data_IF_837578436505
#
_entry.id   IF_837578436505
#
_cell.length_a   1.000
_cell.length_b   1.000
_cell.length_c   1.000
_cell.angle_alpha   90.00
_cell.angle_beta   90.00
_cell.angle_gamma   90.00
#
_symmetry.space_group_name_H-M   'P 1'
#
loop_
_entity.id
_entity.type
_entity.pdbx_description
1 polymer ?
#
# COMPACT_ATOMS: atom_id res chain seq x y z
N UNK A 1 -13.14 2.54 0.55
CA UNK A 1 -12.61 2.86 -0.31
C UNK A 1 -11.71 2.09 -0.79
N UNK A 2 -12.16 0.48 -1.19
CA UNK A 2 -11.41 -0.87 -1.24
C UNK A 2 -11.80 -1.64 -2.55
N UNK A 3 -12.80 -0.86 -2.34
CA UNK A 3 -13.78 -1.65 -3.79
C UNK A 3 -12.86 -1.25 -5.26
N UNK A 4 -12.68 -0.10 -4.95
CA UNK A 4 -11.73 0.23 -6.60
C UNK A 4 -10.47 -0.35 -6.53
N UNK A 5 -9.49 -0.18 -5.38
CA UNK A 5 -8.49 -1.01 -5.64
C UNK A 5 -8.68 -2.31 -5.98
N UNK A 6 -9.31 -3.13 -5.73
CA UNK A 6 -10.18 -4.74 -5.73
C UNK A 6 -10.07 -4.62 -7.01
N UNK A 7 -11.32 -4.06 -8.00
CA UNK A 7 -11.52 -4.45 -9.32
C UNK A 7 -10.75 -3.88 -10.22
N UNK A 8 -9.47 -3.02 -9.57
CA UNK A 8 -8.18 -2.53 -10.19
C UNK A 8 -7.55 -3.93 -10.52
N UNK A 9 -7.14 -4.35 -9.66
CA UNK A 9 -6.43 -5.32 -9.35
C UNK A 9 -7.07 -6.48 -10.30
N UNK A 10 -8.37 -6.92 -9.70
CA UNK A 10 -9.45 -7.89 -10.91
C UNK A 10 -9.03 -8.15 -11.61
N UNK A 11 -9.14 -6.46 -12.91
CA UNK A 11 -9.58 -6.33 -13.80
C UNK A 11 -7.78 -6.28 -15.07
N UNK A 12 -6.69 -6.08 -14.02
CA UNK A 12 -5.06 -5.99 -14.75
C UNK A 12 -4.93 -7.27 -14.26
N UNK A 13 -5.41 -8.25 -13.63
CA UNK A 13 -5.03 -9.90 -13.21
C UNK A 13 -4.44 -10.24 -14.83
N UNK A 14 -5.25 -10.25 -15.55
CA UNK A 14 -4.47 -10.59 -17.01
C UNK A 14 -3.01 -10.03 -17.46
N UNK A 15 -2.99 -9.09 -17.38
CA UNK A 15 -2.18 -7.98 -17.92
C UNK A 15 -1.01 -8.40 -17.14
N UNK A 16 -1.44 -8.55 -15.38
CA UNK A 16 0.00 -8.61 -14.74
C UNK A 16 0.54 -10.03 -14.90
N UNK A 17 -0.11 -10.90 -15.23
CA UNK A 17 -0.17 -12.53 -15.62
C UNK A 17 0.88 -12.81 -16.31
N UNK A 18 1.16 -11.62 -17.58
CA UNK A 18 2.23 -11.38 -18.57
C UNK A 18 3.53 -10.74 -18.53
N UNK A 19 3.49 -9.94 -17.04
CA UNK A 19 4.75 -9.70 -16.63
C UNK A 19 5.56 -10.44 -15.95
N UNK A 20 6.87 -10.06 -16.19
CA UNK A 20 7.85 -11.00 -15.52
C UNK A 20 8.17 -10.78 -14.37
N UNK A 21 7.73 -9.78 -13.66
CA UNK A 21 7.49 -9.35 -12.37
C UNK A 21 6.23 -8.67 -12.04
N UNK A 22 5.54 -8.73 -12.09
CA UNK A 22 4.13 -8.26 -11.53
C UNK A 22 4.42 -7.12 -10.40
N UNK A 23 3.76 -6.16 -10.26
CA UNK A 23 3.68 -5.35 -9.13
C UNK A 23 2.00 -4.46 -8.98
N UNK A 24 1.71 -4.47 -7.91
CA UNK A 24 0.18 -4.12 -7.26
C UNK A 24 0.71 -3.35 -5.82
N UNK A 25 0.98 -1.73 -6.09
CA UNK A 25 0.95 -1.24 -4.95
C UNK A 25 -0.10 -0.01 -4.66
N UNK A 26 -0.83 -0.21 -3.56
CA UNK A 26 -1.83 0.36 -2.94
C UNK A 26 -0.85 1.31 -2.22
N UNK A 27 -2.12 2.14 -1.89
CA UNK A 27 -1.21 3.97 -0.92
C UNK A 27 -2.16 3.53 -0.26
N UNK A 28 -1.32 3.41 0.93
CA UNK A 28 -2.27 3.02 2.24
C UNK A 28 -1.95 4.49 3.14
N UNK A 29 -1.88 4.60 4.14
CA UNK A 29 -1.51 5.41 5.59
C UNK A 29 -1.19 4.98 6.66
N UNK A 30 -0.14 5.56 6.98
CA UNK A 30 -0.36 4.85 8.87
C UNK A 30 -1.71 5.08 9.52
N UNK A 31 -2.50 5.86 9.50
CA UNK A 31 -3.67 5.93 10.07
C UNK A 31 -4.37 4.48 9.71
N UNK A 32 -4.29 3.88 8.69
CA UNK A 32 -4.71 2.11 8.77
C UNK A 32 -4.02 1.18 9.52
N UNK A 33 -2.76 1.54 10.27
CA UNK A 33 -2.41 0.54 11.40
C UNK A 33 -3.33 0.89 12.49
N UNK A 34 -4.06 -0.57 13.24
CA UNK A 34 -4.70 -0.70 14.03
C UNK A 34 -4.13 -0.58 15.25
N UNK A 35 -2.68 -1.16 15.14
CA UNK A 35 -1.74 -1.26 16.73
C UNK A 35 -1.19 0.35 16.42
N UNK A 36 -1.16 0.91 15.79
CA UNK A 36 -0.49 2.47 15.86
C UNK A 36 -1.76 3.54 16.34
N UNK A 37 -2.99 2.88 16.48
CA UNK A 37 -3.99 3.79 16.88
C UNK A 37 -4.44 4.01 17.93
N UNK A 38 -3.67 5.18 18.82
CA UNK A 38 -3.26 5.05 20.32
C UNK A 38 -4.40 6.47 20.30
N UNK A 39 -5.15 7.99 19.42
CA UNK A 39 -5.49 9.00 19.34
C UNK A 39 -6.89 8.75 18.62
N UNK A 40 -7.50 7.65 17.91
CA UNK A 40 -8.74 8.03 16.98
C UNK A 40 -8.83 8.75 16.03
N UNK A 41 -10.06 9.39 15.94
CA UNK A 41 -10.51 10.13 14.81
C UNK A 41 -10.27 9.57 12.99
N UNK A 42 -11.15 10.57 12.38
CA UNK A 42 -10.54 9.97 11.09
C UNK A 42 -11.37 8.60 10.59
N UNK A 43 -12.52 8.19 11.23
CA UNK A 43 -12.97 6.86 11.61
C UNK A 43 -13.25 6.38 10.19
N UNK A 44 -14.30 7.02 9.25
CA UNK A 44 -14.56 6.51 7.97
C UNK A 44 -12.84 6.29 7.12
N UNK A 45 -11.96 7.43 7.29
CA UNK A 45 -10.78 6.87 6.41
C UNK A 45 -9.93 5.56 6.76
N UNK A 46 -9.72 5.95 8.55
CA UNK A 46 -8.61 4.77 9.21
C UNK A 46 -9.58 3.17 8.35
N UNK A 47 -10.98 3.21 8.59
CA UNK A 47 -11.63 1.91 8.30
C UNK A 47 -11.19 1.53 7.10
N UNK A 48 -11.35 2.55 5.99
CA UNK A 48 -11.03 2.50 4.63
C UNK A 48 -9.81 1.81 4.41
N UNK A 49 -8.76 2.45 5.06
CA UNK A 49 -7.74 2.21 4.53
C UNK A 49 -7.20 1.06 5.38
N UNK A 50 -7.67 0.53 7.03
CA UNK A 50 -7.25 -0.48 7.23
C UNK A 50 -8.20 -1.47 6.80
N UNK A 51 -9.10 -1.73 5.93
CA UNK A 51 -9.77 -3.00 4.98
C UNK A 51 -9.01 -2.94 3.81
N UNK A 52 -8.49 -1.39 3.23
CA UNK A 52 -7.58 -1.46 1.86
C UNK A 52 -6.47 -2.85 2.32
N UNK A 53 -5.59 -2.76 3.38
CA UNK A 53 -4.33 -3.20 3.93
C UNK A 53 -4.83 -5.13 4.07
N UNK A 54 -6.09 -5.15 4.55
CA UNK A 54 -6.70 -6.70 4.77
C UNK A 54 -6.66 -7.19 3.39
N UNK A 55 -7.49 -6.20 2.10
CA UNK A 55 -7.52 -7.00 0.91
C UNK A 55 -6.37 -7.18 0.68
N UNK A 56 -5.33 -6.38 0.74
CA UNK A 56 -3.86 -6.39 -0.21
C UNK A 56 -2.98 -7.57 0.48
N UNK A 57 -3.16 -7.96 1.74
CA UNK A 57 -2.92 -8.75 2.74
C UNK A 57 -3.42 -10.47 1.70
N UNK A 58 -4.69 -10.46 1.87
CA UNK A 58 -5.47 -11.10 0.84
C UNK A 58 -5.05 -11.86 -0.10
N UNK A 59 -4.86 -10.57 -1.19
CA UNK A 59 -5.13 -11.10 -2.10
C UNK A 59 -3.25 -11.52 -2.65
N UNK A 60 -2.71 -10.65 -1.87
CA UNK A 60 -1.24 -11.41 -1.65
C UNK A 60 -0.90 -12.87 -1.49
N UNK A 61 -1.60 -13.23 -0.37
CA UNK A 61 -1.61 -14.59 0.05
C UNK A 61 -2.09 -15.51 -1.53
N UNK A 62 -3.52 -14.98 -1.79
CA UNK A 62 -4.04 -15.90 -2.91
C UNK A 62 -3.40 -15.78 -4.10
N UNK A 63 -2.40 -14.81 -4.64
CA UNK A 63 -1.40 -14.90 -5.83
C UNK A 63 -0.21 -15.60 -5.32
N UNK A 64 -0.21 -15.73 -4.43
CA UNK A 64 1.31 -16.68 -4.06
C UNK A 64 0.71 -18.08 -3.89
N UNK A 65 -0.35 -18.13 -3.47
CA UNK A 65 -0.88 -19.68 -3.57
C UNK A 65 -1.02 -20.25 -4.60
N UNK A 66 -1.54 -19.31 -6.38
CA UNK A 66 -1.43 -19.59 -7.37
C UNK A 66 -0.34 -19.65 -8.20
N UNK A 67 0.66 -19.59 -7.36
CA UNK A 67 2.06 -19.48 -7.75
C UNK A 67 2.36 -18.77 -9.05
N UNK A 68 1.52 -16.93 -8.80
CA UNK A 68 1.62 -16.19 -9.52
C UNK A 68 2.98 -15.28 -9.13
N UNK A 69 3.81 -14.86 -10.10
CA UNK A 69 4.67 -13.77 -9.69
C UNK A 69 4.32 -12.17 -9.87
N UNK A 70 3.26 -12.20 -8.87
CA UNK A 70 2.69 -11.02 -8.86
C UNK A 70 3.00 -10.66 -7.32
N UNK A 71 4.02 -9.22 -7.23
CA UNK A 71 4.05 -8.85 -5.49
C UNK A 71 3.23 -7.98 -5.73
N UNK A 72 2.56 -7.36 -4.16
CA UNK A 72 1.71 -6.62 -3.43
C UNK A 72 1.93 -6.05 -2.17
N UNK A 73 2.26 -4.52 -2.29
CA UNK A 73 2.84 -4.01 -1.04
C UNK A 73 1.35 -2.97 -0.58
N UNK A 74 1.60 -2.63 0.53
CA UNK A 74 1.03 -1.08 0.82
C UNK A 74 2.34 -0.74 1.23
N UNK A 75 1.72 0.70 0.72
CA UNK A 75 2.78 2.03 0.89
C UNK A 75 2.41 3.27 1.63
N UNK A 76 2.69 3.66 2.75
CA UNK A 76 2.62 5.12 3.85
C UNK A 76 3.27 6.09 3.19
N UNK A 77 2.82 6.82 2.29
CA UNK A 77 3.36 8.36 1.77
C UNK A 77 4.16 8.88 2.33
N UNK A 78 3.36 8.94 4.10
CA UNK A 78 3.95 9.84 5.13
C UNK A 78 3.40 11.05 4.71
N UNK A 79 3.00 12.26 5.82
CA UNK A 79 2.11 13.45 6.01
C UNK A 79 2.67 14.86 5.12
N UNK A 80 1.92 14.09 4.10
CA UNK A 80 1.94 15.29 3.07
C UNK A 80 1.51 16.51 2.59
N UNK A 81 2.05 17.45 2.63
CA UNK A 81 1.56 18.66 2.33
C UNK A 81 0.59 18.80 1.05
N UNK A 82 -0.84 18.19 1.05
CA UNK A 82 -1.43 17.80 -0.34
C UNK A 82 -2.56 18.91 -0.17
N UNK A 83 -3.47 19.33 -1.05
CA UNK A 83 -4.96 19.25 -0.84
C UNK A 83 -5.91 18.21 0.49
N UNK A 84 -5.35 17.08 0.25
CA UNK A 84 -5.97 16.40 1.22
C UNK A 84 -5.72 16.58 2.68
N UNK A 85 -4.49 16.90 3.31
CA UNK A 85 -3.94 17.12 4.23
C UNK A 85 -4.18 19.09 4.48
N UNK A 86 -4.86 19.40 3.90
CA UNK A 86 -4.72 20.70 4.18
C UNK A 86 -4.03 21.97 3.92
N UNK A 87 -2.85 20.94 3.15
CA UNK A 87 -1.42 21.65 3.06
C UNK A 87 -0.63 21.67 4.38
N UNK A 88 -1.27 20.71 5.74
CA UNK A 88 -0.16 20.52 6.45
C UNK A 88 0.51 19.21 6.27
N UNK A 89 1.26 18.96 6.71
CA UNK A 89 2.10 18.20 6.60
C UNK A 89 4.15 18.22 6.90
N UNK A 90 4.49 17.40 7.62
CA UNK A 90 6.26 17.27 7.76
C UNK A 90 6.61 16.73 6.59
N UNK A 91 6.00 15.39 5.84
CA UNK A 91 6.93 14.91 4.57
C UNK A 91 7.12 15.85 3.40
N UNK A 92 8.36 15.94 3.25
CA UNK A 92 8.28 16.47 1.73
C UNK A 92 8.09 15.32 0.50
N UNK A 93 7.11 15.54 0.02
CA UNK A 93 6.37 15.35 -1.05
C UNK A 93 7.72 14.48 -2.23
N UNK A 94 8.72 15.25 -2.71
CA UNK A 94 10.02 14.69 -3.57
C UNK A 94 10.37 13.42 -3.22
N UNK A 95 11.08 13.85 -1.38
CA UNK A 95 11.40 12.55 -0.80
C UNK A 95 10.33 11.52 -0.50
N UNK A 96 9.08 11.51 -0.36
CA UNK A 96 8.23 10.71 -0.45
C UNK A 96 7.99 9.66 -1.83
N UNK A 97 8.51 10.59 -2.55
CA UNK A 97 7.79 10.02 -4.07
C UNK A 97 8.98 8.75 -4.72
N UNK A 98 10.12 9.49 -4.14
CA UNK A 98 11.28 8.99 -4.42
C UNK A 98 11.33 7.95 -4.04
N UNK A 99 11.30 7.80 -2.27
CA UNK A 99 11.55 6.47 -1.66
C UNK A 99 10.40 5.53 -2.01
N UNK A 100 9.20 5.70 -2.15
CA UNK A 100 8.18 5.02 -2.67
C UNK A 100 8.89 4.42 -4.18
N UNK A 101 9.31 5.31 -5.15
CA UNK A 101 9.49 4.36 -6.54
C UNK A 101 10.88 3.44 -6.24
N UNK A 102 11.60 4.19 -5.62
CA UNK A 102 13.11 3.14 -5.44
C UNK A 102 12.51 1.43 -4.37
N UNK A 103 11.67 1.60 -3.13
CA UNK A 103 10.96 0.34 -2.61
C UNK A 103 10.17 -0.03 -3.79
N UNK A 104 9.44 0.55 -4.82
CA UNK A 104 8.43 -0.42 -5.82
C UNK A 104 10.01 -0.71 -6.74
N UNK A 105 10.46 -0.52 -7.08
CA UNK A 105 11.93 -1.03 -8.02
C UNK A 105 12.52 -2.00 -7.48
N UNK A 106 13.36 -1.93 -6.18
CA UNK A 106 13.67 -3.01 -5.16
C UNK A 106 12.49 -3.94 -5.06
N UNK A 107 11.11 -4.09 -4.97
CA UNK A 107 10.17 -4.97 -4.61
C UNK A 107 10.41 -6.47 -5.29
N UNK A 108 10.53 -7.23 -4.19
CA UNK A 108 10.65 -9.00 -4.71
C UNK A 108 9.12 -9.41 -4.29
N UNK A 109 9.15 -10.83 -4.89
CA UNK A 109 7.77 -11.52 -3.88
C UNK A 109 8.05 -11.80 -2.42
N UNK A 110 8.89 -12.15 -2.03
CA UNK A 110 9.30 -12.22 -0.86
C UNK A 110 8.43 -10.91 0.11
N UNK A 111 8.60 -9.86 -0.93
CA UNK A 111 8.18 -8.50 0.29
C UNK A 111 6.63 -8.53 0.03
N UNK A 112 5.53 -9.58 -1.08
CA UNK A 112 4.53 -9.76 -1.04
C UNK A 112 3.68 -9.49 0.13
N UNK A 113 2.50 -8.94 0.10
CA UNK A 113 2.21 -8.58 1.62
C UNK A 113 2.87 -7.01 2.86
N UNK A 114 3.70 -7.07 2.30
CA UNK A 114 4.33 -6.21 3.41
C UNK A 114 3.53 -4.88 3.21
N UNK A 115 3.65 -3.97 4.78
CA UNK A 115 3.45 -2.48 4.89
C UNK A 115 4.58 -1.66 5.52
N UNK A 116 4.45 -0.87 4.23
CA UNK A 116 6.24 -0.27 4.42
C UNK A 116 5.58 1.44 4.75
N UNK A 117 6.63 2.25 5.16
CA UNK A 117 6.43 3.49 4.72
C UNK A 117 7.35 4.27 3.74
N UNK A 118 6.99 5.33 3.00
CA UNK A 118 7.84 5.97 2.05
C UNK A 118 9.45 5.57 1.89
N UNK A 119 10.25 5.58 3.48
CA UNK A 119 10.93 5.53 3.67
C UNK A 119 11.77 4.07 3.88
N UNK A 120 11.12 2.85 3.76
CA UNK A 120 11.40 1.72 3.76
C UNK A 120 11.30 0.92 5.52
N UNK A 121 10.50 1.58 6.15
CA UNK A 121 10.19 1.15 7.18
C UNK A 121 9.15 0.08 7.19
N UNK A 122 9.02 -0.63 8.14
CA UNK A 122 7.87 -1.35 8.23
C UNK A 122 7.01 -0.75 9.20
N UNK A 123 5.62 -1.14 9.47
CA UNK A 123 4.61 -0.43 9.62
C UNK A 123 4.18 -1.57 10.41
N UNK A 124 3.62 -1.48 11.87
CA UNK A 124 2.68 -2.45 12.14
C UNK A 124 1.16 -2.68 11.96
N UNK A 125 0.54 -3.42 11.99
CA UNK A 125 -1.08 -3.97 10.95
C UNK A 125 -1.93 -2.78 12.61
#
# INVERSE_FOLDING_TARGET
MTVGPFLATKYFLPNLKKSDAGKVINISSLLASISENDFGQFVSYRTAKAALNMETVTIAHELKAKNLNITMLMLDPGDIPTRLTKWVGNTSMLSSVNGMVKIIEEATLDMSGSYLSWNGNRVTF
#
